data_IF_867850783436
#
_entry.id   IF_867850783436
#
_cell.length_a   1.000
_cell.length_b   1.000
_cell.length_c   1.000
_cell.angle_alpha   90.00
_cell.angle_beta   90.00
_cell.angle_gamma   90.00
#
_symmetry.space_group_name_H-M   'P 1'
#
loop_
_entity.id
_entity.type
_entity.pdbx_description
1 polymer ?
#
# COMPACT_ATOMS: atom_id res chain seq x y z
N UNK A 1 -15.84 -17.93 13.38
CA UNK A 1 -15.54 -16.73 13.81
C UNK A 1 -14.59 -15.90 12.96
N UNK A 2 -13.46 -16.36 12.80
CA UNK A 2 -12.33 -16.27 11.66
C UNK A 2 -13.40 -16.09 10.40
N UNK A 3 -14.14 -16.44 9.77
CA UNK A 3 -14.94 -16.05 8.58
C UNK A 3 -15.66 -14.94 9.16
N UNK A 4 -16.13 -14.85 9.93
CA UNK A 4 -17.33 -13.35 9.97
C UNK A 4 -16.77 -12.74 10.32
N UNK A 5 -15.47 -12.26 10.90
CA UNK A 5 -14.31 -11.60 11.29
C UNK A 5 -13.86 -10.72 9.69
N UNK A 6 -13.81 -12.02 8.05
CA UNK A 6 -13.50 -11.95 7.20
C UNK A 6 -14.53 -11.37 6.63
N UNK A 7 -14.98 -11.63 6.64
CA UNK A 7 -16.82 -11.41 5.69
C UNK A 7 -17.02 -9.83 6.24
N UNK A 8 -16.71 -9.67 7.74
CA UNK A 8 -17.07 -8.23 8.10
C UNK A 8 -15.81 -7.18 7.16
N UNK A 9 -14.69 -7.73 7.06
CA UNK A 9 -13.56 -7.01 6.56
C UNK A 9 -13.81 -6.92 5.24
N UNK A 10 -14.30 -7.85 4.23
CA UNK A 10 -14.88 -7.63 3.19
C UNK A 10 -15.82 -6.88 2.69
N UNK A 11 -16.64 -6.39 3.49
CA UNK A 11 -18.03 -5.85 3.49
C UNK A 11 -17.99 -4.37 4.07
N UNK A 12 -16.40 -3.88 4.64
CA UNK A 12 -16.39 -2.82 5.48
C UNK A 12 -17.31 -2.46 6.49
N UNK A 13 -17.59 -3.45 7.18
CA UNK A 13 -18.62 -3.55 8.37
C UNK A 13 -17.24 -3.20 9.67
N UNK A 14 -17.17 -1.75 9.95
CA UNK A 14 -16.11 -1.50 10.57
C UNK A 14 -16.36 -1.57 12.06
N UNK A 15 -17.70 -1.29 12.69
CA UNK A 15 -17.97 -1.92 14.01
C UNK A 15 -17.97 -3.10 14.32
N UNK A 16 -18.12 -4.27 13.63
CA UNK A 16 -18.08 -5.38 13.53
C UNK A 16 -16.97 -6.16 13.64
N UNK A 17 -15.86 -5.13 12.95
CA UNK A 17 -14.64 -6.11 13.20
C UNK A 17 -13.97 -4.84 14.54
N UNK A 18 -14.76 -3.40 14.90
CA UNK A 18 -14.18 -3.39 16.58
C UNK A 18 -14.52 -4.30 17.93
N UNK A 19 -15.77 -4.52 17.46
CA UNK A 19 -16.56 -5.90 18.24
C UNK A 19 -15.17 -6.90 18.33
N UNK A 20 -15.20 -7.77 17.40
CA UNK A 20 -14.43 -8.54 16.85
C UNK A 20 -12.34 -8.69 17.52
N UNK A 21 -12.09 -7.12 17.87
CA UNK A 21 -10.84 -7.25 18.00
C UNK A 21 -10.85 -6.63 19.82
N UNK A 22 -11.78 -6.35 20.61
CA UNK A 22 -12.27 -6.10 21.75
C UNK A 22 -12.38 -7.33 22.25
N UNK A 23 -12.76 -8.34 21.82
CA UNK A 23 -13.06 -10.03 22.29
C UNK A 23 -12.94 -10.68 22.35
N UNK A 24 -11.68 -10.82 21.20
CA UNK A 24 -10.92 -11.78 20.58
C UNK A 24 -9.49 -11.72 20.67
N UNK A 25 -8.45 -12.31 21.21
CA UNK A 25 -6.89 -12.65 19.94
C UNK A 25 -7.41 -13.19 18.83
N UNK A 26 -7.17 -11.92 18.15
CA UNK A 26 -6.95 -12.32 16.74
C UNK A 26 -5.50 -12.53 16.17
N UNK A 27 -4.24 -12.84 17.21
CA UNK A 27 -3.46 -12.88 16.46
C UNK A 27 -3.14 -14.21 15.77
N UNK A 28 -4.12 -15.17 16.73
CA UNK A 28 -4.16 -16.70 15.70
C UNK A 28 -4.81 -16.89 14.97
N UNK A 29 -6.13 -16.15 13.94
CA UNK A 29 -6.86 -15.67 13.43
C UNK A 29 -6.32 -15.18 12.07
N UNK A 30 -5.00 -15.42 12.12
CA UNK A 30 -4.76 -14.31 10.10
C UNK A 30 -4.41 -13.24 10.23
N UNK A 31 -4.09 -12.30 10.69
CA UNK A 31 -4.13 -10.77 11.05
C UNK A 31 -3.56 -10.63 9.65
N UNK A 32 -2.52 -11.27 8.78
CA UNK A 32 -2.53 -10.41 7.93
C UNK A 32 -3.58 -10.49 6.69
N UNK A 33 -4.80 -11.56 6.73
CA UNK A 33 -5.90 -11.72 6.13
C UNK A 33 -6.96 -10.75 5.86
N UNK A 34 -6.74 -10.32 7.35
CA UNK A 34 -7.89 -8.73 7.17
C UNK A 34 -7.04 -7.65 7.23
N UNK A 35 -5.70 -7.43 7.25
CA UNK A 35 -4.98 -6.50 6.70
C UNK A 35 -4.62 -6.44 5.12
N UNK A 36 -4.76 -7.56 4.53
CA UNK A 36 -4.81 -7.40 3.21
C UNK A 36 -6.13 -7.12 2.52
N UNK A 37 -7.17 -8.14 3.00
CA UNK A 37 -8.67 -7.72 2.51
C UNK A 37 -9.06 -6.12 2.77
N UNK A 38 -8.78 -5.46 3.91
CA UNK A 38 -9.21 -4.42 4.07
C UNK A 38 -8.23 -2.73 3.30
N UNK A 39 -7.07 -3.78 2.94
CA UNK A 39 -6.13 -2.66 2.09
C UNK A 39 -6.53 -3.04 0.63
N UNK A 40 -7.08 -3.89 0.47
CA UNK A 40 -7.98 -4.17 -1.25
C UNK A 40 -8.82 -3.83 -1.44
N UNK A 41 -9.57 -3.41 -0.70
CA UNK A 41 -10.90 -2.68 -0.73
C UNK A 41 -11.12 -1.43 -0.36
N UNK A 42 -9.94 -0.53 0.15
CA UNK A 42 -9.80 0.74 0.34
C UNK A 42 -10.62 0.90 1.82
N UNK A 43 -10.68 -0.08 2.63
CA UNK A 43 -11.45 0.26 3.68
C UNK A 43 -10.42 0.94 4.65
N UNK A 44 -10.42 1.81 4.79
CA UNK A 44 -8.81 3.04 5.50
C UNK A 44 -9.12 2.81 7.33
N UNK A 45 -10.59 3.04 7.06
CA UNK A 45 -11.35 2.99 8.59
C UNK A 45 -10.83 1.71 9.28
N UNK A 46 -10.97 0.47 8.55
CA UNK A 46 -10.32 -1.04 9.25
C UNK A 46 -8.98 -0.99 9.04
N UNK A 47 -8.16 -0.23 8.42
CA UNK A 47 -7.09 -0.40 8.04
C UNK A 47 -6.45 0.13 9.32
N UNK A 48 -6.75 1.47 9.77
CA UNK A 48 -6.37 2.17 10.32
C UNK A 48 -6.73 1.44 12.14
N UNK A 49 -7.83 0.77 12.20
CA UNK A 49 -8.58 0.30 13.91
C UNK A 49 -7.39 -1.16 14.16
N UNK A 50 -7.20 -2.22 12.67
CA UNK A 50 -5.63 -2.90 12.89
C UNK A 50 -4.28 -2.26 13.06
N UNK A 51 -4.04 -0.91 12.95
CA UNK A 51 -2.86 -0.71 13.22
C UNK A 51 -3.02 -0.22 14.54
N UNK A 52 -4.24 0.33 15.31
CA UNK A 52 -3.94 0.75 16.17
C UNK A 52 -4.28 -0.84 17.61
N UNK A 53 -4.67 -1.42 17.33
CA UNK A 53 -5.37 -2.59 17.73
C UNK A 53 -4.33 -3.83 18.11
N UNK A 54 -3.43 -3.97 17.11
CA UNK A 54 -2.75 -5.26 16.42
C UNK A 54 -1.26 -5.22 16.48
N UNK A 55 -0.36 -5.82 17.18
CA UNK A 55 0.87 -5.90 17.11
C UNK A 55 1.42 -5.77 15.80
N UNK A 56 2.17 -4.56 14.95
CA UNK A 56 2.77 -4.89 14.12
C UNK A 56 3.64 -5.54 13.52
N UNK A 57 4.26 -6.15 14.28
CA UNK A 57 5.19 -7.32 14.44
C UNK A 57 4.05 -8.57 13.59
N UNK A 58 3.07 -8.35 13.46
CA UNK A 58 2.23 -9.69 13.18
C UNK A 58 1.88 -9.58 11.53
N UNK A 59 2.19 -8.18 10.65
CA UNK A 59 2.31 -7.74 9.85
C UNK A 59 3.21 -8.04 8.34
N UNK A 60 2.72 -8.59 7.53
CA UNK A 60 2.96 -8.66 6.48
C UNK A 60 2.97 -7.11 5.55
N UNK A 61 3.60 -5.88 5.67
CA UNK A 61 3.41 -4.35 5.57
C UNK A 61 3.66 -4.99 4.01
N UNK A 62 4.77 -5.62 3.76
CA UNK A 62 4.77 -5.20 1.94
C UNK A 62 3.88 -6.27 1.28
N UNK A 63 2.91 -7.24 1.82
CA UNK A 63 1.80 -7.44 1.19
C UNK A 63 0.36 -6.73 1.47
N UNK A 64 0.29 -5.95 2.29
CA UNK A 64 -0.79 -5.14 2.58
C UNK A 64 -0.62 -3.66 1.63
N UNK A 65 0.66 -3.21 1.48
CA UNK A 65 0.76 -2.21 0.92
C UNK A 65 0.73 -2.45 -0.97
N UNK A 66 1.06 -3.47 -1.28
CA UNK A 66 1.24 -4.23 -2.55
C UNK A 66 -0.49 -3.86 -3.26
N UNK A 67 -1.43 -5.20 -2.27
CA UNK A 67 -3.11 -5.00 -2.27
C UNK A 67 -3.14 -3.65 -2.44
N UNK A 68 -3.35 -2.89 -2.01
CA UNK A 68 -3.57 -1.06 -1.67
C UNK A 68 -3.18 -1.11 -2.80
N UNK A 69 -2.20 -1.36 -3.42
CA UNK A 69 -1.44 -0.28 -4.84
C UNK A 69 -2.18 -1.27 -6.21
N UNK A 70 -2.05 -2.08 -5.72
CA UNK A 70 -3.11 -2.88 -7.41
C UNK A 70 -4.21 -2.60 -7.41
N UNK A 71 -5.61 -2.31 -6.38
CA UNK A 71 -6.59 -1.54 -6.22
C UNK A 71 -6.73 -0.10 -6.56
N UNK A 72 -5.56 0.74 -6.27
CA UNK A 72 -5.60 1.94 -6.69
C UNK A 72 -5.89 2.83 -5.15
N UNK A 73 -5.83 2.22 -4.25
CA UNK A 73 -6.46 3.00 -2.84
C UNK A 73 -5.66 3.74 -2.34
N UNK A 74 -5.34 5.01 -3.12
CA UNK A 74 -4.62 5.75 -2.69
C UNK A 74 -5.04 6.12 -1.29
N UNK A 75 -5.95 6.22 -0.59
CA UNK A 75 -5.76 7.10 0.56
C UNK A 75 -5.20 5.51 1.58
N UNK A 76 -5.63 4.18 1.93
CA UNK A 76 -4.90 3.50 2.34
C UNK A 76 -4.02 3.19 2.22
N UNK A 77 -3.20 3.86 1.00
CA UNK A 77 -1.40 4.05 0.99
C UNK A 77 -0.81 5.02 1.55
N UNK A 78 -1.89 6.12 1.55
CA UNK A 78 -1.20 7.36 2.60
C UNK A 78 -1.41 6.86 3.93
N UNK A 79 -2.56 6.24 4.23
CA UNK A 79 -2.48 5.92 5.77
C UNK A 79 -1.77 4.75 6.07
N UNK A 80 -1.12 4.09 5.54
CA UNK A 80 -0.16 2.73 5.58
C UNK A 80 1.51 3.40 6.04
N UNK A 81 1.52 4.73 4.86
CA UNK A 81 2.55 5.73 5.20
C UNK A 81 3.19 6.27 5.82
N UNK A 82 1.85 6.42 6.35
CA UNK A 82 2.38 7.53 7.98
C UNK A 82 2.30 6.94 9.12
N UNK A 83 1.68 5.78 8.97
CA UNK A 83 1.55 5.00 10.60
C UNK A 83 2.52 4.09 10.39
N UNK A 84 3.01 3.48 9.61
CA UNK A 84 3.98 2.37 9.37
C UNK A 84 5.52 2.80 9.32
N UNK A 85 6.53 2.37 10.36
CA UNK A 85 7.76 2.63 9.48
C UNK A 85 8.41 2.17 8.40
N UNK A 86 8.68 3.11 7.16
CA UNK A 86 9.53 3.43 6.18
C UNK A 86 9.90 2.02 5.89
N UNK A 87 10.88 1.58 6.36
CA UNK A 87 11.72 0.08 6.36
C UNK A 87 10.56 -1.12 6.40
N UNK A 88 9.31 -1.14 6.45
CA UNK A 88 8.63 -2.02 6.31
C UNK A 88 8.05 -2.33 4.76
N UNK A 89 8.57 -1.26 4.12
CA UNK A 89 7.90 -1.26 3.20
C UNK A 89 8.90 -1.58 1.80
N UNK A 90 8.75 -2.20 0.66
CA UNK A 90 9.25 -2.16 -0.97
C UNK A 90 8.36 -1.11 -1.68
N UNK A 91 8.79 -0.05 -1.61
CA UNK A 91 8.05 1.30 -2.34
C UNK A 91 8.80 0.71 -3.90
N UNK A 92 9.93 0.28 -3.92
CA UNK A 92 9.64 -0.22 -6.19
C UNK A 92 9.06 -1.13 -6.34
N UNK A 93 8.83 -1.93 -5.62
CA UNK A 93 7.48 -3.24 -5.70
C UNK A 93 6.04 -2.28 -5.55
N UNK A 94 5.40 -1.27 -4.85
CA UNK A 94 4.58 -0.76 -4.69
C UNK A 94 4.37 0.06 -6.18
N UNK A 95 5.38 0.84 -6.57
CA UNK A 95 5.35 1.51 -7.26
C UNK A 95 4.55 0.85 -8.82
N UNK A 96 5.63 -0.58 -9.15
CA UNK A 96 5.23 -1.65 -9.68
C UNK A 96 3.78 -2.15 -10.02
N UNK A 97 3.71 -2.74 -8.92
CA UNK A 97 1.86 -2.74 -8.95
C UNK A 97 1.16 -1.55 -8.62
N UNK A 98 1.26 -0.51 -8.58
CA UNK A 98 0.54 0.54 -9.03
C UNK A 98 0.38 1.38 -10.37
N UNK A 99 1.69 1.07 -11.39
CA UNK A 99 1.61 1.06 -12.42
C UNK A 99 0.89 -0.07 -13.39
N UNK A 100 0.82 -1.00 -12.41
CA UNK A 100 0.05 -2.99 -13.18
C UNK A 100 -1.57 -2.10 -12.98
N UNK A 101 -1.60 -1.77 -12.28
CA UNK A 101 -3.26 -1.64 -11.93
C UNK A 101 -3.86 -0.36 -12.76
N UNK A 102 -3.25 0.75 -13.51
CA UNK A 102 -4.29 1.48 -14.47
C UNK A 102 -4.72 2.10 -13.92
N UNK A 103 -5.69 2.56 -12.65
CA UNK A 103 -6.31 2.64 -11.63
C UNK A 103 -6.10 3.98 -11.25
N UNK A 104 -4.97 4.48 -11.00
CA UNK A 104 -4.55 5.93 -10.40
C UNK A 104 -3.46 6.56 -10.64
N UNK A 105 -3.10 7.59 -11.65
CA UNK A 105 -2.04 8.38 -11.46
C UNK A 105 -1.05 9.04 -10.44
N UNK A 106 -2.30 9.13 -9.41
CA UNK A 106 -1.68 10.15 -8.26
C UNK A 106 -1.40 9.20 -7.59
N UNK A 107 -1.57 8.06 -7.32
CA UNK A 107 -0.85 6.70 -6.05
C UNK A 107 0.25 6.64 -6.90
N UNK A 108 0.32 6.91 -8.09
CA UNK A 108 1.86 6.56 -8.46
C UNK A 108 3.03 7.63 -7.96
N UNK A 109 2.08 8.81 -8.44
CA UNK A 109 2.73 10.40 -8.14
C UNK A 109 3.08 10.44 -6.59
N UNK A 110 2.32 9.87 -5.59
CA UNK A 110 2.44 9.68 -3.98
C UNK A 110 4.02 8.72 -3.66
N UNK A 111 3.27 7.85 -4.35
CA UNK A 111 4.66 6.68 -4.05
C UNK A 111 6.24 7.32 -4.76
N UNK A 112 6.28 7.79 -5.59
CA UNK A 112 7.40 8.37 -5.98
C UNK A 112 8.20 9.36 -5.52
N UNK A 113 7.37 9.81 -4.45
CA UNK A 113 8.02 10.92 -3.21
C UNK A 113 9.09 9.69 -2.22
N UNK A 114 8.65 8.64 -1.84
CA UNK A 114 9.27 7.88 -1.00
C UNK A 114 10.64 6.73 -1.43
N UNK A 115 10.53 7.13 -3.02
CA UNK A 115 11.78 6.03 -3.07
C UNK A 115 13.10 6.54 -3.02
N UNK A 116 14.17 5.77 -2.78
CA UNK A 116 15.58 6.05 -2.80
C UNK A 116 15.58 6.60 -3.79
N UNK A 117 16.83 7.65 -3.95
CA UNK A 117 17.16 8.63 -4.96
C UNK A 117 18.29 8.38 -5.99
N UNK A 118 18.47 6.92 -5.89
CA UNK A 118 19.22 6.20 -6.53
C UNK A 118 18.66 5.91 -7.99
N UNK A 119 20.07 6.83 -8.97
CA UNK A 119 19.69 7.14 -10.38
C UNK A 119 18.96 6.03 -10.89
N UNK A 120 19.77 4.54 -10.53
CA UNK A 120 19.13 3.46 -11.09
C UNK A 120 18.12 2.79 -10.75
N UNK A 121 17.59 3.14 -9.18
CA UNK A 121 15.99 2.98 -8.80
C UNK A 121 14.96 3.69 -9.94
N UNK A 122 15.02 4.79 -9.77
CA UNK A 122 14.25 5.84 -10.77
C UNK A 122 14.46 5.20 -12.22
N UNK A 123 15.44 4.77 -12.69
CA UNK A 123 15.61 4.39 -14.32
C UNK A 123 14.59 3.01 -14.22
N UNK A 124 15.36 2.49 -13.13
CA UNK A 124 14.40 1.03 -13.25
C UNK A 124 12.39 1.14 -13.36
N UNK A 125 12.08 2.05 -12.19
CA UNK A 125 10.64 2.01 -12.20
C UNK A 125 10.03 3.13 -13.55
N UNK A 126 10.80 4.02 -14.00
CA UNK A 126 10.69 4.82 -15.22
C UNK A 126 10.50 3.90 -16.48
N UNK A 127 11.32 2.38 -16.38
CA UNK A 127 11.22 1.96 -17.54
C UNK A 127 9.75 1.14 -17.44
N UNK A 128 9.30 0.28 -16.51
CA UNK A 128 8.27 -0.29 -16.11
C UNK A 128 7.25 0.65 -16.20
N UNK A 129 6.86 1.62 -15.92
CA UNK A 129 6.31 2.57 -15.76
C UNK A 129 5.52 3.52 -17.53
N UNK A 130 6.74 3.14 -17.96
CA UNK A 130 6.62 3.12 -19.57
C UNK A 130 6.29 1.97 -20.58
N UNK A 131 6.73 0.66 -19.99
CA UNK A 131 6.56 -0.46 -20.07
C UNK A 131 4.83 -0.70 -20.00
N UNK A 132 4.00 -0.26 -18.82
CA UNK A 132 2.52 -0.51 -18.18
C UNK A 132 1.84 1.11 -19.03
N UNK A 133 2.75 1.59 -19.85
CA UNK A 133 1.69 2.86 -20.51
C UNK A 133 1.91 4.29 -19.81
N UNK A 134 2.42 4.11 -18.41
CA UNK A 134 2.64 5.40 -17.56
C UNK A 134 3.33 6.31 -18.89
N UNK A 135 3.16 7.06 -19.70
CA UNK A 135 4.14 7.79 -20.33
C UNK A 135 4.55 8.93 -19.57
N UNK A 136 3.13 9.68 -19.15
CA UNK A 136 3.93 11.02 -18.23
C UNK A 136 4.43 10.98 -17.04
N UNK A 137 4.08 9.44 -16.45
CA UNK A 137 5.09 9.16 -14.95
C UNK A 137 6.82 9.14 -15.41
N UNK A 138 6.50 8.17 -16.43
CA UNK A 138 8.20 7.98 -16.81
C UNK A 138 8.59 9.04 -17.26
N UNK A 139 8.22 9.67 -18.22
CA UNK A 139 8.71 11.07 -18.45
C UNK A 139 8.70 11.86 -17.50
N UNK A 140 8.41 12.44 -15.96
CA UNK A 140 8.36 13.12 -14.83
C UNK A 140 9.51 12.25 -14.31
N UNK A 141 9.91 10.80 -14.13
CA UNK A 141 10.97 10.69 -14.10
C UNK A 141 12.30 10.71 -14.44
N UNK A 142 12.33 10.71 -15.78
CA UNK A 142 13.40 10.82 -16.56
C UNK A 142 13.45 12.25 -16.08
N UNK A 143 13.07 13.46 -16.18
CA UNK A 143 13.00 14.57 -15.78
C UNK A 143 13.86 14.94 -14.30
N UNK A 144 13.67 13.91 -13.05
CA UNK A 144 13.85 14.20 -11.99
C UNK A 144 15.55 13.43 -11.96
N UNK A 145 15.97 12.62 -12.79
CA UNK A 145 17.12 12.06 -13.03
C UNK A 145 18.06 13.58 -13.63
N UNK A 146 17.89 13.77 -14.27
CA UNK A 146 18.14 14.43 -15.63
C UNK A 146 18.78 16.10 -14.49
N UNK A 147 17.62 16.14 -13.64
CA UNK A 147 17.73 17.37 -12.64
C UNK A 147 18.97 17.05 -11.75
N UNK A 148 18.83 15.95 -10.71
CA UNK A 148 19.90 15.78 -10.03
C UNK A 148 21.65 15.47 -10.84
N UNK A 149 21.38 15.13 -11.97
CA UNK A 149 22.93 15.28 -12.92
C UNK A 149 22.97 16.25 -12.86
N UNK A 150 22.90 17.67 -12.79
CA UNK A 150 23.13 18.69 -13.19
C UNK A 150 23.36 19.82 -12.09
N UNK A 151 23.57 19.52 -10.99
CA UNK A 151 23.75 19.72 -9.65
C UNK A 151 25.49 19.35 -9.10
#
# INVERSE_FOLDING_TARGET
MEEAMKTACINGETEIVEIFLDKIDITFLGVNTYMNISCQKGWDEIVSLLLERVDHSLFDFTAAMNEACRCGEADVVELLIQKVNRENFNFDTAIVEACKSHLNENLVLILLQYINRSTSDIEAVSGKAYDYGWRRVSSRLKRMIYNDISK
#
